data_IF_177376718221
#
_entry.id   IF_177376718221
#
_cell.length_a   1.000
_cell.length_b   1.000
_cell.length_c   1.000
_cell.angle_alpha   90.00
_cell.angle_beta   90.00
_cell.angle_gamma   90.00
#
_symmetry.space_group_name_H-M   'P 1'
#
loop_
_entity.id
_entity.type
_entity.pdbx_description
1 polymer ?
#
# COMPACT_ATOMS: atom_id res chain seq x y z
N UNK A 1 -8.46 7.84 30.54
CA UNK A 1 -9.02 7.58 28.89
C UNK A 1 -8.20 7.20 28.29
N UNK A 2 -8.49 5.83 27.78
CA UNK A 2 -7.56 5.21 27.36
C UNK A 2 -7.46 6.02 25.28
N UNK A 3 -6.23 6.56 25.39
CA UNK A 3 -5.80 6.88 23.98
C UNK A 3 -6.36 6.04 22.85
N UNK A 4 -6.60 6.69 22.17
CA UNK A 4 -6.72 5.73 20.47
C UNK A 4 -5.51 5.83 20.10
N UNK A 5 -5.18 4.58 19.32
CA UNK A 5 -3.81 4.02 18.63
C UNK A 5 -3.30 4.53 17.43
N UNK A 6 -4.87 4.27 17.04
CA UNK A 6 -4.84 4.84 15.06
C UNK A 6 -5.64 6.12 15.20
N UNK A 7 -5.67 6.79 13.79
CA UNK A 7 -6.17 7.92 13.57
C UNK A 7 -7.08 7.27 12.86
N UNK A 8 -8.46 8.40 12.99
CA UNK A 8 -9.46 8.11 12.69
C UNK A 8 -9.76 7.96 11.52
N UNK A 9 -10.89 7.33 10.53
CA UNK A 9 -10.82 7.21 8.81
C UNK A 9 -11.02 8.14 8.66
N UNK A 10 -11.86 9.37 9.00
CA UNK A 10 -11.43 10.50 8.25
C UNK A 10 -11.09 11.20 8.50
N UNK A 11 -9.99 11.07 9.23
CA UNK A 11 -8.74 11.82 8.79
C UNK A 11 -8.10 11.50 8.31
N UNK A 12 -7.60 10.18 7.52
CA UNK A 12 -6.89 9.07 6.84
C UNK A 12 -7.21 9.66 5.52
N UNK A 13 -8.91 9.84 5.22
CA UNK A 13 -9.38 9.91 3.82
C UNK A 13 -9.14 11.49 3.83
N UNK A 14 -9.28 12.27 4.79
CA UNK A 14 -8.93 13.92 4.34
C UNK A 14 -7.28 13.93 3.79
N UNK A 15 -6.47 13.15 4.72
CA UNK A 15 -4.88 13.22 4.26
C UNK A 15 -4.68 12.52 3.00
N UNK A 16 -5.61 11.48 2.65
CA UNK A 16 -5.61 10.76 0.98
C UNK A 16 -6.37 12.05 0.21
N UNK A 17 -7.03 12.82 0.40
CA UNK A 17 -7.62 13.43 -0.39
C UNK A 17 -6.75 15.06 -1.28
N UNK A 18 -5.78 15.18 0.18
CA UNK A 18 -4.70 15.94 -0.31
C UNK A 18 -3.50 15.82 -0.44
N UNK A 19 -3.11 14.17 -1.11
CA UNK A 19 -2.12 14.03 -1.64
C UNK A 19 -1.12 13.22 -0.65
N UNK A 20 -1.28 13.02 0.43
CA UNK A 20 -0.18 12.75 1.92
C UNK A 20 -0.36 11.78 1.46
N UNK A 21 0.68 10.94 2.53
CA UNK A 21 1.26 9.52 3.04
C UNK A 21 0.42 9.11 4.16
N UNK A 22 -0.45 8.15 4.12
CA UNK A 22 -0.42 7.64 5.94
C UNK A 22 -0.06 6.17 5.73
N UNK A 23 -0.21 5.72 7.13
CA UNK A 23 0.34 4.41 7.30
C UNK A 23 -0.81 3.42 8.02
N UNK A 24 -0.80 2.43 7.16
CA UNK A 24 -2.17 1.03 7.07
C UNK A 24 -1.63 0.10 7.73
N UNK A 25 -2.25 -0.36 8.96
CA UNK A 25 -1.36 -1.30 9.84
C UNK A 25 -2.91 -2.19 9.53
N UNK A 26 -2.34 -3.88 9.27
CA UNK A 26 -2.84 -5.16 9.25
C UNK A 26 -3.11 -5.64 10.69
N UNK A 27 -3.57 -6.47 11.16
CA UNK A 27 -4.03 -7.11 11.99
C UNK A 27 -2.69 -8.24 12.40
N UNK A 28 -2.29 -8.33 13.72
CA UNK A 28 -1.07 -8.68 14.21
C UNK A 28 -1.42 -10.07 14.75
N UNK A 29 -2.59 -10.31 14.09
CA UNK A 29 -2.71 -12.37 14.03
C UNK A 29 -2.42 -12.01 11.86
N UNK A 30 -2.21 -11.44 11.34
CA UNK A 30 -1.96 -11.53 10.12
C UNK A 30 -0.32 -11.11 9.78
N UNK A 31 0.22 -10.05 9.53
CA UNK A 31 1.43 -9.46 9.29
C UNK A 31 2.07 -8.75 10.25
N UNK A 32 1.29 -8.58 11.07
CA UNK A 32 1.22 -7.36 12.20
C UNK A 32 2.34 -6.12 11.77
N UNK A 33 2.15 -5.71 10.54
CA UNK A 33 3.44 -4.89 9.67
C UNK A 33 2.49 -3.49 9.16
N UNK A 34 3.17 -2.37 9.03
CA UNK A 34 2.68 -1.08 8.63
C UNK A 34 3.00 -0.77 7.40
N UNK A 35 2.34 -0.56 6.27
CA UNK A 35 2.61 -0.06 5.37
C UNK A 35 2.48 1.82 4.76
N UNK A 36 3.63 1.74 3.65
CA UNK A 36 3.17 3.24 3.55
C UNK A 36 2.31 3.36 2.40
N UNK A 37 1.29 4.07 2.66
CA UNK A 37 0.47 4.32 1.36
C UNK A 37 0.55 5.72 0.87
N UNK A 38 0.13 6.14 -0.55
CA UNK A 38 -0.54 7.24 -0.87
C UNK A 38 -1.18 7.00 -2.20
N UNK A 39 -2.29 8.33 -2.44
CA UNK A 39 -3.07 7.88 -3.78
C UNK A 39 -2.18 8.44 -5.10
N UNK A 40 -2.28 6.52 -6.04
CA UNK A 40 -1.17 6.78 -7.16
C UNK A 40 -1.56 7.77 -7.62
N UNK A 41 -2.61 8.50 -8.15
CA UNK A 41 -3.03 10.21 -8.56
C UNK A 41 -1.79 11.05 -8.62
N UNK A 42 -0.88 10.74 -7.68
CA UNK A 42 -0.20 11.79 -6.81
C UNK A 42 1.19 11.96 -6.39
N UNK A 43 1.34 10.36 -7.39
CA UNK A 43 2.77 10.11 -7.49
C UNK A 43 3.68 11.11 -8.38
N UNK A 44 4.93 11.06 -7.72
CA UNK A 44 6.23 11.96 -7.87
C UNK A 44 7.51 11.32 -7.49
N UNK A 45 8.33 11.80 -8.10
CA UNK A 45 10.12 11.04 -7.34
C UNK A 45 10.10 10.95 -6.44
N UNK A 46 9.67 12.69 -5.89
CA UNK A 46 9.85 12.56 -4.16
C UNK A 46 9.40 11.77 -3.52
N UNK A 47 8.17 11.71 -3.87
CA UNK A 47 7.20 10.51 -2.70
C UNK A 47 7.85 9.05 -2.95
N UNK A 48 8.13 8.49 -4.13
CA UNK A 48 8.63 7.38 -4.22
C UNK A 48 10.11 7.34 -3.71
N UNK A 49 11.07 8.54 -3.55
CA UNK A 49 12.31 8.17 -3.03
C UNK A 49 12.04 8.26 -1.37
N UNK A 50 10.63 8.87 -1.10
CA UNK A 50 10.56 8.93 0.32
C UNK A 50 10.43 7.31 0.94
N UNK A 51 9.54 6.91 0.05
CA UNK A 51 8.73 5.28 0.44
C UNK A 51 10.38 4.40 0.45
N UNK A 52 11.21 4.34 -0.47
CA UNK A 52 12.47 3.89 -0.98
C UNK A 52 13.46 4.11 0.17
N UNK A 53 13.49 5.00 0.54
CA UNK A 53 14.11 5.51 2.14
C UNK A 53 13.92 5.49 3.33
N UNK A 54 12.53 5.40 3.68
CA UNK A 54 12.15 5.00 4.64
C UNK A 54 11.50 3.75 5.15
N UNK A 55 10.49 3.35 3.86
CA UNK A 55 9.85 2.09 3.93
C UNK A 55 10.66 1.37 3.74
N UNK A 56 11.15 0.95 3.66
CA UNK A 56 12.65 0.09 2.91
C UNK A 56 12.03 -1.54 2.25
N UNK A 57 10.92 -1.52 2.16
CA UNK A 57 10.03 -2.52 1.30
C UNK A 57 9.63 -2.76 0.16
N UNK A 58 8.97 -3.23 -0.16
CA UNK A 58 8.97 -3.83 -1.68
C UNK A 58 7.40 -3.05 -2.15
N UNK A 59 7.74 -1.57 -2.98
CA UNK A 59 6.68 -0.61 -3.25
C UNK A 59 6.08 -1.40 -4.31
N UNK A 60 4.77 -1.16 -4.12
CA UNK A 60 4.02 -1.81 -4.87
C UNK A 60 3.09 -1.11 -5.05
N UNK A 61 2.33 -1.06 -6.58
CA UNK A 61 0.83 -0.68 -7.05
C UNK A 61 0.25 -1.68 -7.07
N UNK A 62 -0.88 -1.28 -6.22
CA UNK A 62 -2.39 -2.05 -6.31
C UNK A 62 -3.14 -1.75 -7.81
N UNK A 63 -3.60 -2.68 -8.48
CA UNK A 63 -4.28 -3.14 -9.79
C UNK A 63 -5.37 -3.98 -9.44
N UNK A 64 -6.55 -3.18 -10.35
CA UNK A 64 -7.36 -4.49 -10.19
C UNK A 64 -7.34 -4.94 -11.50
N UNK A 65 -7.84 -5.92 -12.60
CA UNK A 65 -7.66 -7.29 -13.18
C UNK A 65 -7.79 -6.40 -14.53
N UNK A 66 -8.72 -5.35 -14.80
CA UNK A 66 -9.28 -4.69 -15.76
C UNK A 66 -7.97 -3.65 -16.50
N UNK A 67 -7.15 -3.21 -15.05
CA UNK A 67 -6.03 -2.32 -15.13
C UNK A 67 -4.97 -3.53 -15.63
N UNK A 68 -4.77 -4.28 -14.82
CA UNK A 68 -3.25 -4.90 -15.19
C UNK A 68 -3.39 -5.69 -16.24
N UNK A 69 -4.83 -6.18 -17.29
CA UNK A 69 -4.80 -6.08 -18.59
C UNK A 69 -4.09 -5.72 -19.49
N UNK A 70 -4.92 -4.10 -19.37
CA UNK A 70 -4.37 -3.20 -20.19
C UNK A 70 -3.09 -2.56 -20.64
N UNK A 71 -1.91 -3.05 -18.79
CA UNK A 71 -1.20 -2.89 -19.08
C UNK A 71 0.07 -4.15 -19.45
N UNK A 72 -0.88 -5.27 -19.77
CA UNK A 72 -0.19 -6.30 -20.31
C UNK A 72 1.16 -6.93 -19.56
N UNK A 73 0.50 -7.10 -17.92
CA UNK A 73 0.81 -7.39 -16.85
C UNK A 73 0.46 -8.79 -16.37
N UNK A 74 1.35 -9.72 -15.87
CA UNK A 74 0.49 -11.24 -15.67
C UNK A 74 1.39 -11.09 -14.39
N UNK A 75 0.76 -12.22 -13.19
CA UNK A 75 1.20 -12.56 -12.09
C UNK A 75 2.78 -12.99 -12.28
N UNK A 76 3.54 -12.43 -11.03
CA UNK A 76 5.51 -12.63 -10.66
C UNK A 76 5.39 -14.05 -11.34
N UNK A 77 4.30 -14.62 -10.49
CA UNK A 77 4.61 -16.68 -10.39
C UNK A 77 3.01 -17.14 -11.15
N UNK A 78 3.26 -18.34 -12.07
CA UNK A 78 2.55 -19.24 -12.48
C UNK A 78 1.45 -19.18 -11.15
N UNK A 79 1.84 -20.50 -10.09
CA UNK A 79 1.15 -20.47 -9.25
C UNK A 79 1.96 -19.81 -7.95
N UNK A 80 0.57 -18.85 -7.22
CA UNK A 80 0.74 -17.84 -6.22
C UNK A 80 0.87 -19.45 -4.96
N UNK A 81 2.72 -19.07 -4.47
CA UNK A 81 3.10 -19.62 -3.64
C UNK A 81 3.55 -18.80 -1.87
N UNK A 82 2.62 -17.43 -2.11
CA UNK A 82 3.18 -16.83 -1.15
C UNK A 82 2.30 -17.21 0.09
N UNK A 83 3.19 -17.16 1.34
CA UNK A 83 2.60 -17.40 2.50
C UNK A 83 1.09 -16.68 2.63
N UNK A 84 0.70 -15.66 2.56
CA UNK A 84 0.15 -14.67 2.21
C UNK A 84 -1.20 -15.17 1.36
N UNK A 85 -0.64 -15.39 0.17
CA UNK A 85 -1.24 -15.65 -1.29
C UNK A 85 -1.58 -14.63 -1.77
N UNK A 86 -0.75 -13.31 -1.49
CA UNK A 86 -0.76 -12.37 -2.14
C UNK A 86 -0.40 -12.24 -3.41
N UNK A 87 -0.89 -12.10 -4.84
CA UNK A 87 -1.06 -12.03 -5.90
C UNK A 87 -0.17 -10.50 -6.34
N UNK A 88 1.17 -11.33 -7.11
CA UNK A 88 1.94 -9.82 -7.54
C UNK A 88 2.13 -9.77 -9.10
N UNK A 89 2.80 -8.57 -9.35
CA UNK A 89 2.97 -8.48 -10.86
C UNK A 89 4.55 -8.62 -11.39
#
# INVERSE_FOLDING_TARGET
MKKNKYSSIESIIATSKKGGMYILVDDENRENEGDLVFCASDVNAKKINFMATYGRGLICLTLNSTQSKKLGLNYMAPVNRSRNQTAFT
#
